data_IF_333423908943
#
_entry.id   IF_333423908943
#
_cell.length_a   1.000
_cell.length_b   1.000
_cell.length_c   1.000
_cell.angle_alpha   90.00
_cell.angle_beta   90.00
_cell.angle_gamma   90.00
#
_symmetry.space_group_name_H-M   'P 1'
#
loop_
_entity.id
_entity.type
_entity.pdbx_description
1 polymer ?
#
# COMPACT_ATOMS: atom_id res chain seq x y z
N UNK A 1 -19.09 -1.53 -13.54
CA UNK A 1 -17.90 -2.22 -12.61
C UNK A 1 -16.81 -1.50 -12.21
N UNK A 2 -16.63 -1.45 -10.97
CA UNK A 2 -15.76 -1.18 -10.56
C UNK A 2 -14.26 -1.35 -11.25
N UNK A 3 -13.34 -0.65 -11.55
CA UNK A 3 -11.91 -0.74 -11.63
C UNK A 3 -10.97 -1.62 -10.79
N UNK A 4 -10.88 -3.16 -10.79
CA UNK A 4 -10.20 -3.58 -9.56
C UNK A 4 -8.71 -2.35 -9.40
N UNK A 5 -8.61 -2.58 -8.03
CA UNK A 5 -8.23 -1.52 -7.21
C UNK A 5 -6.12 -2.20 -7.34
N UNK A 6 -6.18 -4.00 -7.51
CA UNK A 6 -5.43 -4.25 -7.35
C UNK A 6 -4.74 -5.34 -8.65
N UNK A 7 -3.69 -5.37 -9.04
CA UNK A 7 -3.27 -6.74 -9.87
C UNK A 7 -2.23 -7.43 -9.20
N UNK A 8 -2.11 -8.80 -9.49
CA UNK A 8 -1.12 -9.38 -8.69
C UNK A 8 -0.63 -10.45 -10.08
N UNK A 9 0.79 -10.78 -10.09
CA UNK A 9 1.25 -11.60 -10.73
C UNK A 9 1.62 -13.14 -10.02
N UNK A 10 1.01 -14.36 -10.62
CA UNK A 10 1.22 -15.49 -9.50
C UNK A 10 2.62 -15.91 -9.08
N UNK A 11 2.78 -16.69 -7.86
CA UNK A 11 3.74 -16.96 -6.96
C UNK A 11 3.71 -17.37 -6.15
N UNK A 12 4.73 -18.11 -5.42
CA UNK A 12 4.71 -18.83 -4.20
C UNK A 12 4.31 -18.04 -2.58
N UNK A 13 4.19 -16.58 -2.72
CA UNK A 13 3.91 -15.96 -1.11
C UNK A 13 2.77 -15.15 -1.05
N UNK A 14 2.47 -15.45 0.15
CA UNK A 14 1.20 -15.06 0.14
C UNK A 14 0.75 -13.53 0.63
N UNK A 15 -0.27 -13.19 -0.79
CA UNK A 15 -0.67 -11.72 -0.91
C UNK A 15 -2.06 -11.41 -0.16
N UNK A 16 -2.14 -10.04 0.38
CA UNK A 16 -3.58 -9.61 1.06
C UNK A 16 -3.34 -8.50 0.49
N UNK A 17 -4.73 -8.44 0.38
CA UNK A 17 -5.10 -7.12 -0.22
C UNK A 17 -6.20 -6.20 0.78
N UNK A 18 -5.67 -5.36 1.55
CA UNK A 18 -7.01 -4.55 2.15
C UNK A 18 -7.17 -3.46 1.48
N UNK A 19 -8.27 -2.36 1.97
CA UNK A 19 -8.46 -1.19 1.08
C UNK A 19 -7.32 -0.05 2.03
N UNK A 20 -6.77 -0.35 3.05
CA UNK A 20 -5.25 0.52 3.30
C UNK A 20 -4.01 -0.16 3.17
N UNK A 21 -4.12 -1.41 3.86
CA UNK A 21 -2.69 -2.15 4.00
C UNK A 21 -3.05 -3.31 3.43
N UNK A 22 -1.90 -3.67 2.39
CA UNK A 22 -1.18 -4.52 1.94
C UNK A 22 -0.10 -5.39 2.31
N UNK A 23 -0.39 -6.66 1.98
CA UNK A 23 0.61 -7.83 2.57
C UNK A 23 1.32 -8.63 1.51
N UNK A 24 2.49 -8.91 1.54
CA UNK A 24 3.42 -10.05 0.81
C UNK A 24 4.09 -10.88 1.27
N UNK A 25 3.93 -12.11 2.03
CA UNK A 25 4.34 -12.81 2.77
C UNK A 25 5.18 -14.15 2.94
N UNK A 26 6.46 -14.36 3.54
CA UNK A 26 6.32 -15.95 2.98
C UNK A 26 6.08 -16.82 4.00
N UNK A 27 4.66 -17.36 3.67
CA UNK A 27 3.82 -18.13 4.72
C UNK A 27 3.27 -19.30 3.63
N UNK A 28 3.31 -20.30 3.77
CA UNK A 28 2.31 -21.39 3.86
C UNK A 28 0.68 -20.93 3.96
N UNK A 29 -0.12 -21.10 3.16
CA UNK A 29 -1.49 -20.59 3.14
C UNK A 29 -2.21 -21.21 4.45
N UNK A 30 -1.77 -22.91 5.05
CA UNK A 30 -2.14 -22.87 5.89
C UNK A 30 -1.36 -22.69 7.50
N UNK A 31 -0.48 -21.68 7.26
CA UNK A 31 -0.42 -21.59 8.45
C UNK A 31 -1.29 -20.55 9.50
N UNK A 32 -1.04 -20.87 10.82
CA UNK A 32 -1.92 -20.71 11.64
C UNK A 32 -2.05 -19.29 11.76
N UNK A 33 -1.31 -17.94 10.94
CA UNK A 33 -1.36 -16.51 11.47
C UNK A 33 -2.25 -16.04 10.28
N UNK A 34 -2.52 -16.70 9.21
CA UNK A 34 -3.04 -16.57 7.85
C UNK A 34 -4.27 -15.73 8.02
N UNK A 35 -5.33 -16.70 9.02
CA UNK A 35 -6.27 -16.06 9.39
C UNK A 35 -7.06 -14.59 9.99
N UNK A 36 -5.86 -14.18 10.99
CA UNK A 36 -5.54 -13.52 11.74
C UNK A 36 -4.83 -12.30 10.90
N UNK A 37 -3.66 -12.58 9.80
CA UNK A 37 -3.24 -11.58 8.82
C UNK A 37 -4.42 -10.82 7.98
N UNK A 38 -5.56 -11.86 7.60
CA UNK A 38 -6.85 -11.41 6.23
C UNK A 38 -7.62 -10.57 7.40
N UNK A 39 -7.96 -10.85 8.94
CA UNK A 39 -8.71 -10.10 9.23
C UNK A 39 -8.05 -8.50 9.39
N UNK A 40 -6.97 -8.43 9.91
CA UNK A 40 -6.55 -7.12 10.19
C UNK A 40 -6.46 -6.29 8.80
N UNK A 41 -5.65 -7.05 8.01
CA UNK A 41 -5.88 -6.18 6.69
C UNK A 41 -6.99 -6.00 5.87
N UNK A 42 -7.88 -6.87 6.29
CA UNK A 42 -9.28 -6.01 5.33
C UNK A 42 -10.42 -5.67 6.20
N UNK A 43 -9.54 -5.72 7.49
CA UNK A 43 -10.37 -4.41 8.30
C UNK A 43 -9.98 -3.07 7.95
N UNK A 44 -10.69 -1.74 8.06
CA UNK A 44 -10.68 -0.51 7.95
C UNK A 44 -9.64 0.09 8.89
N UNK A 45 -9.61 -0.57 10.20
CA UNK A 45 -9.09 0.14 11.41
C UNK A 45 -7.36 -0.40 11.39
N UNK A 46 -7.04 -1.38 10.86
CA UNK A 46 -5.60 -2.20 11.65
C UNK A 46 -4.87 -1.00 10.66
N UNK A 47 -3.44 -0.72 11.17
CA UNK A 47 -2.38 -0.11 10.44
C UNK A 47 -1.14 -1.19 9.95
N UNK A 48 -0.23 -0.84 9.67
CA UNK A 48 1.04 -1.49 9.78
C UNK A 48 1.86 -1.86 10.60
N UNK A 49 1.50 -1.27 11.91
CA UNK A 49 2.22 -1.52 12.78
C UNK A 49 0.92 -2.77 13.91
N UNK A 50 0.38 -2.91 13.89
CA UNK A 50 -0.95 -4.13 13.75
C UNK A 50 -0.15 -5.73 13.19
N UNK A 51 -0.32 -5.06 11.93
CA UNK A 51 0.14 -6.81 10.95
C UNK A 51 1.60 -7.10 11.51
N UNK A 52 2.36 -5.73 11.62
CA UNK A 52 3.80 -6.14 11.76
C UNK A 52 4.00 -6.78 13.49
N UNK A 53 3.19 -6.50 14.34
CA UNK A 53 3.47 -7.21 15.82
C UNK A 53 2.72 -8.77 15.48
N UNK A 54 1.60 -8.59 14.97
CA UNK A 54 1.19 -9.83 14.66
C UNK A 54 2.35 -11.04 13.56
N UNK A 55 2.96 -10.07 12.62
CA UNK A 55 4.22 -11.36 12.08
C UNK A 55 4.89 -11.67 12.77
N UNK A 56 5.73 -10.84 14.10
CA UNK A 56 6.69 -11.39 14.69
C UNK A 56 6.30 -11.59 15.98
N UNK A 57 4.98 -11.66 16.26
CA UNK A 57 4.18 -12.37 17.48
C UNK A 57 5.18 -14.21 17.80
N UNK A 58 5.35 -15.04 16.63
CA UNK A 58 6.00 -16.25 17.11
C UNK A 58 6.95 -16.33 17.20
N UNK A 59 7.84 -14.96 16.86
CA UNK A 59 9.02 -15.15 17.18
C UNK A 59 10.08 -14.76 15.90
N UNK A 60 10.80 -13.36 15.98
CA UNK A 60 11.13 -12.52 14.72
C UNK A 60 11.79 -13.99 13.31
N UNK A 61 12.20 -15.01 13.65
CA UNK A 61 12.28 -16.52 12.72
C UNK A 61 11.25 -16.82 12.03
N UNK A 62 10.26 -16.97 12.43
CA UNK A 62 9.14 -17.54 11.67
C UNK A 62 8.51 -16.48 10.60
N UNK A 63 9.00 -15.57 10.08
CA UNK A 63 8.64 -14.88 9.05
C UNK A 63 9.97 -13.85 8.81
N UNK A 64 11.21 -15.16 7.68
CA UNK A 64 11.73 -14.69 7.29
C UNK A 64 11.62 -13.17 5.81
N UNK A 65 10.88 -13.27 5.57
CA UNK A 65 10.65 -12.49 4.25
C UNK A 65 9.09 -11.89 4.07
N UNK A 66 9.07 -10.25 4.08
CA UNK A 66 7.77 -10.03 4.28
C UNK A 66 7.95 -8.57 3.73
N UNK A 67 7.13 -8.11 2.97
CA UNK A 67 7.19 -6.63 2.44
C UNK A 67 5.25 -5.90 2.53
N UNK A 68 5.21 -5.19 3.08
CA UNK A 68 4.26 -4.72 3.85
C UNK A 68 4.04 -2.94 3.41
N UNK A 69 2.80 -2.81 2.73
CA UNK A 69 2.67 -1.54 2.53
C UNK A 69 1.17 -0.89 3.10
N UNK A 70 0.84 0.62 3.34
CA UNK A 70 -0.08 1.51 4.26
C UNK A 70 -0.08 2.68 3.47
N UNK A 71 -1.06 3.34 2.90
CA UNK A 71 -1.22 4.57 2.62
C UNK A 71 -1.57 5.49 4.20
N UNK A 72 -0.90 6.77 4.48
CA UNK A 72 -0.70 7.06 5.84
C UNK A 72 -0.94 8.81 5.28
N UNK A 73 -1.65 9.44 6.09
CA UNK A 73 -1.10 11.06 5.73
C UNK A 73 -0.57 11.14 5.53
N UNK A 74 1.22 10.86 5.80
CA UNK A 74 2.26 11.38 5.54
C UNK A 74 2.78 10.98 4.21
N UNK A 75 1.98 9.83 3.59
CA UNK A 75 2.54 9.25 2.19
C UNK A 75 2.40 7.95 2.60
N UNK A 76 2.87 6.53 1.26
CA UNK A 76 2.97 4.86 1.55
C UNK A 76 4.17 5.13 2.97
N UNK A 77 3.62 4.44 3.60
CA UNK A 77 4.92 3.70 4.16
C UNK A 77 4.69 2.34 4.09
N UNK A 78 6.40 1.76 4.04
CA UNK A 78 6.58 0.27 3.75
C UNK A 78 7.60 -0.28 4.89
N UNK A 79 7.56 -1.54 4.73
CA UNK A 79 8.45 -2.12 5.93
C UNK A 79 9.09 -3.53 5.44
N UNK A 80 10.19 -3.66 4.50
CA UNK A 80 10.63 -4.44 4.12
C UNK A 80 11.32 -5.31 5.04
N UNK A 81 10.92 -6.64 4.77
CA UNK A 81 12.12 -7.72 5.72
C UNK A 81 12.66 -8.93 4.47
N UNK A 82 14.02 -8.86 4.34
CA UNK A 82 14.62 -10.20 4.23
C UNK A 82 14.74 -9.70 2.29
N UNK A 83 14.09 -11.06 1.71
CA UNK A 83 14.77 -10.97 0.02
C UNK A 83 13.39 -10.01 -0.69
N UNK A 84 12.24 -9.87 -0.18
CA UNK A 84 11.52 -9.19 -1.36
C UNK A 84 11.68 -7.41 -1.23
N UNK A 85 11.02 -7.00 -1.72
CA UNK A 85 10.86 -5.14 -2.51
C UNK A 85 9.57 -4.76 -2.31
N UNK A 86 10.03 -3.27 -1.89
CA UNK A 86 8.47 -2.48 -2.45
C UNK A 86 9.10 -1.63 -3.54
N UNK A 87 8.77 -1.27 -4.45
CA UNK A 87 8.65 -0.63 -5.56
C UNK A 87 7.31 0.69 -5.19
N UNK A 88 7.98 1.79 -4.83
CA UNK A 88 6.96 2.90 -5.19
C UNK A 88 7.19 4.22 -5.65
N UNK A 89 6.76 4.75 -6.99
CA UNK A 89 7.53 5.49 -7.67
C UNK A 89 8.77 5.19 -8.12
N UNK A 90 9.95 5.97 -7.96
CA UNK A 90 11.11 5.62 -8.32
C UNK A 90 12.06 5.10 -7.28
N UNK A 91 11.43 4.79 -5.81
CA UNK A 91 12.13 4.42 -4.74
C UNK A 91 11.90 2.60 -4.87
N UNK A 92 13.17 1.97 -5.02
CA UNK A 92 12.58 0.69 -4.17
C UNK A 92 13.45 0.64 -2.90
N UNK A 93 12.72 0.02 -1.95
CA UNK A 93 12.88 -0.13 -0.52
C UNK A 93 13.45 -2.01 -0.97
N UNK A 94 14.37 -2.22 0.22
CA UNK A 94 14.74 -3.35 0.07
C UNK A 94 14.57 -3.37 1.61
N UNK A 95 14.85 -4.67 2.12
CA UNK A 95 14.87 -5.21 3.47
C UNK A 95 16.28 -4.90 3.94
N UNK A 96 16.73 -4.10 5.11
CA UNK A 96 18.45 -4.79 5.56
C UNK A 96 18.42 -4.61 7.43
N UNK A 97 19.10 -5.48 7.31
CA UNK A 97 19.15 -5.79 9.20
C UNK A 97 18.02 -6.53 9.27
N UNK A 98 17.31 -6.02 10.22
CA UNK A 98 15.61 -6.83 10.66
C UNK A 98 14.74 -6.66 10.00
N UNK A 99 14.97 -5.16 9.62
CA UNK A 99 13.55 -4.57 8.29
C UNK A 99 14.18 -3.52 8.15
N UNK A 100 13.45 -2.50 6.84
CA UNK A 100 13.64 -1.50 6.74
C UNK A 100 12.30 -1.23 6.31
N UNK A 101 12.26 0.10 7.45
CA UNK A 101 10.76 0.95 7.62
C UNK A 101 11.20 2.65 6.54
N UNK A 102 10.33 2.81 5.84
CA UNK A 102 10.41 3.69 5.18
C UNK A 102 9.22 4.38 4.66
N UNK A 103 8.81 5.97 4.69
CA UNK A 103 7.58 6.55 4.25
C UNK A 103 8.22 7.08 2.87
N UNK A 104 7.34 7.18 1.91
CA UNK A 104 7.51 8.12 0.42
C UNK A 104 6.21 8.44 -0.15
N UNK A 105 6.54 9.67 -0.85
CA UNK A 105 5.53 9.96 -1.94
C UNK A 105 5.39 9.28 -3.04
N UNK A 106 4.04 8.48 -3.57
CA UNK A 106 3.97 7.76 -4.38
C UNK A 106 2.41 7.36 -4.38
N UNK A 107 1.72 7.82 -5.92
CA UNK A 107 0.23 7.53 -5.91
C UNK A 107 0.46 5.68 -6.35
N UNK A 108 0.93 4.78 -6.35
CA UNK A 108 1.02 3.64 -6.36
C UNK A 108 1.90 2.52 -5.65
N UNK A 109 1.88 1.88 -5.77
CA UNK A 109 3.26 0.79 -5.33
C UNK A 109 3.16 -1.00 -6.00
N UNK A 110 4.21 -1.30 -5.87
CA UNK A 110 4.11 -2.92 -6.18
C UNK A 110 5.16 -3.43 -5.14
N UNK A 111 4.54 -4.48 -4.23
CA UNK A 111 5.10 -5.51 -3.48
C UNK A 111 5.74 -6.62 -4.42
N UNK A 112 7.27 -6.77 -4.23
CA UNK A 112 7.68 -8.39 -4.82
C UNK A 112 8.11 -9.08 -3.93
N UNK A 113 8.62 -10.26 -4.83
CA UNK A 113 9.33 -11.55 -4.50
C UNK A 113 10.45 -11.70 -5.73
N UNK A 114 11.54 -10.88 -5.65
CA UNK A 114 12.27 -11.00 -6.96
C UNK A 114 12.80 -12.25 -7.43
N UNK A 115 12.61 -13.33 -6.33
CA UNK A 115 13.10 -15.03 -7.04
C UNK A 115 12.00 -15.35 -7.88
N UNK A 116 10.81 -14.60 -8.11
CA UNK A 116 9.26 -14.97 -8.98
C UNK A 116 9.28 -14.52 -10.21
N UNK A 117 9.81 -15.07 -11.02
CA UNK A 117 9.04 -14.55 -12.87
C UNK A 117 7.10 -14.73 -12.81
N UNK A 118 6.87 -13.52 -12.02
CA UNK A 118 5.10 -13.83 -12.26
C UNK A 118 5.14 -12.90 -13.52
N UNK A 119 4.85 -14.15 -14.86
CA UNK A 119 4.36 -13.16 -15.75
C UNK A 119 3.09 -12.93 -15.63
N UNK A 120 2.48 -11.76 -16.09
CA UNK A 120 0.96 -11.62 -16.10
C UNK A 120 1.23 -10.74 -14.91
N UNK A 121 -0.68 -9.85 -15.06
CA UNK A 121 -1.18 -9.27 -14.08
C UNK A 121 -2.72 -9.38 -13.73
N UNK A 122 -2.97 -10.32 -13.41
CA UNK A 122 -4.54 -10.85 -13.13
C UNK A 122 -5.25 -9.50 -12.16
N UNK A 123 -6.39 -9.02 -12.33
CA UNK A 123 -7.18 -8.00 -11.39
C UNK A 123 -7.84 -8.76 -10.52
N UNK A 124 -7.11 -8.12 -9.21
CA UNK A 124 -7.95 -8.52 -7.67
C UNK A 124 -9.16 -7.35 -7.31
N UNK A 125 -9.87 -7.84 -6.87
CA UNK A 125 -10.51 -6.25 -6.13
C UNK A 125 -9.89 -6.38 -4.54
N UNK A 126 -9.52 -7.50 -4.22
CA UNK A 126 -9.26 -7.54 -2.51
C UNK A 126 -9.05 -9.33 -2.05
N UNK A 127 -8.72 -9.68 -0.98
CA UNK A 127 -8.51 -11.03 -0.34
C UNK A 127 -7.10 -11.57 -0.49
N UNK A 128 -7.22 -12.60 -0.45
CA UNK A 128 -6.16 -13.57 -0.35
C UNK A 128 -5.78 -14.59 -1.54
N UNK A 129 -4.35 -14.30 -2.23
CA UNK A 129 -3.86 -14.78 -3.07
C UNK A 129 -2.57 -15.06 -2.88
N UNK A 130 -2.47 -16.55 -3.93
CA UNK A 130 -0.91 -16.79 -4.26
C UNK A 130 -0.25 -16.27 -5.06
N UNK A 131 0.95 -14.78 -4.90
CA UNK A 131 1.55 -13.99 -5.45
C UNK A 131 3.29 -14.18 -5.51
N UNK A 132 3.87 -13.63 -6.69
CA UNK A 132 4.98 -13.33 -6.65
C UNK A 132 4.96 -11.81 -7.17
N UNK A 133 3.99 -10.93 -7.08
CA UNK A 133 4.11 -9.48 -7.32
C UNK A 133 2.49 -9.38 -6.87
N UNK A 134 2.38 -8.01 -6.24
CA UNK A 134 1.48 -7.53 -5.85
C UNK A 134 1.27 -6.20 -6.32
N UNK A 135 0.45 -5.24 -6.77
CA UNK A 135 1.01 -4.17 -7.24
C UNK A 135 -0.88 -3.57 -6.70
N UNK A 136 -0.45 -2.52 -6.38
CA UNK A 136 -2.08 -1.45 -6.33
C UNK A 136 -1.61 -0.07 -7.22
N UNK A 137 -2.48 0.28 -7.97
CA UNK A 137 -2.91 1.10 -9.01
C UNK A 137 -2.91 2.03 -8.56
N UNK A 138 -2.66 3.32 -8.42
CA UNK A 138 -3.15 4.82 -8.25
C UNK A 138 -5.19 4.62 -8.46
N UNK A 139 -5.34 4.87 -7.13
CA UNK A 139 -6.31 5.29 -7.51
C UNK A 139 -6.88 6.20 -8.27
N UNK A 140 -8.06 5.61 -9.63
CA UNK A 140 -8.49 6.65 -10.62
C UNK A 140 -9.32 7.36 -9.94
N UNK A 141 -9.32 8.09 -8.46
CA UNK A 141 -10.57 9.16 -8.63
C UNK A 141 -10.36 9.82 -9.66
N UNK A 142 -11.82 10.02 -10.12
CA UNK A 142 -12.45 11.40 -11.00
C UNK A 142 -12.06 12.41 -10.19
N UNK A 143 -10.52 12.84 -10.82
CA UNK A 143 -10.39 14.23 -10.29
C UNK A 143 -11.33 15.13 -10.20
N UNK A 144 -12.33 15.26 -9.67
CA UNK A 144 -13.38 16.57 -9.70
C UNK A 144 -12.82 17.93 -10.04
N UNK A 145 -13.14 18.74 -11.65
CA UNK A 145 -12.44 19.38 -11.69
C UNK A 145 -12.99 20.68 -10.77
N UNK A 146 -11.89 21.13 -9.41
CA UNK A 146 -11.85 22.24 -8.60
C UNK A 146 -12.31 23.64 -9.35
N UNK A 147 -13.58 23.32 -9.90
CA UNK A 147 -14.23 25.07 -9.71
C UNK A 147 -13.70 25.72 -9.24
N UNK A 148 -12.37 26.30 -9.50
CA UNK A 148 -12.33 27.43 -8.52
C UNK A 148 -13.48 28.43 -8.22
N UNK A 149 -13.43 28.84 -6.90
CA UNK A 149 -14.18 29.75 -6.63
C UNK A 149 -14.18 30.86 -7.41
N UNK A 150 -15.28 31.75 -7.89
CA UNK A 150 -14.81 32.98 -8.69
C UNK A 150 -14.24 34.02 -7.36
N UNK A 151 -13.25 34.56 -7.69
CA UNK A 151 -12.50 35.29 -6.65
C UNK A 151 -13.33 36.83 -6.76
N UNK A 152 -14.03 36.70 -5.36
CA UNK A 152 -14.43 38.34 -5.35
C UNK A 152 -13.47 39.02 -5.14
N UNK A 153 -13.48 40.02 -6.57
CA UNK A 153 -12.59 40.99 -6.61
C UNK A 153 -12.84 41.87 -5.82
N UNK A 154 -11.49 43.04 -4.87
CA UNK A 154 -11.31 43.85 -3.81
C UNK A 154 -12.40 45.05 -4.21
N UNK A 155 -13.02 45.12 -3.13
CA UNK A 155 -13.50 46.54 -3.16
C UNK A 155 -13.15 47.72 -2.83
N UNK A 156 -12.70 48.72 -4.20
CA UNK A 156 -12.58 49.84 -4.23
C UNK A 156 -13.01 50.66 -3.30
N UNK A 157 -11.72 51.40 -2.43
CA UNK A 157 -11.85 52.57 -1.42
C UNK A 157 -12.90 53.65 -2.11
N UNK A 158 -13.99 54.31 -1.13
CA UNK A 158 -14.32 55.55 -1.62
C UNK A 158 -13.47 56.88 -1.62
N UNK A 159 -13.20 57.27 -2.74
CA UNK A 159 -12.07 58.37 -2.90
C UNK A 159 -13.34 59.95 -2.80
N UNK A 160 -12.76 60.79 -2.20
CA UNK A 160 -14.36 62.10 -2.21
C UNK A 160 -13.82 62.39 -3.48
N UNK A 161 -15.14 63.35 -4.27
CA UNK A 161 -14.36 64.75 -4.38
C UNK A 161 -15.72 65.67 -3.75
N UNK A 162 -15.22 66.77 -4.00
CA UNK A 162 -15.61 68.27 -3.60
C UNK A 162 -17.41 68.64 -4.11
N UNK A 163 -17.54 69.36 -3.18
CA UNK A 163 -18.38 70.88 -3.41
C UNK A 163 -18.39 71.53 -2.11
#
# INVERSE_FOLDING_TARGET
MGSAVYSYGPGGALAICGTRVAALVDLPPDAGLVPGLYELIGGDSAGLDEVLELLVSPGLRAVEHFALAEYTEDGLRTVVRGRYRAQAGSYTIEGRGLWTDRIVQADGYALLDPGTAGEGALPIAGGVVLAGRLQRHPGNAPVTPRVAAPVSSPAEPPGHPAS
#
